data_IF_243428480170
#
_entry.id   IF_243428480170
#
_cell.length_a   1.000
_cell.length_b   1.000
_cell.length_c   1.000
_cell.angle_alpha   90.00
_cell.angle_beta   90.00
_cell.angle_gamma   90.00
#
_symmetry.space_group_name_H-M   'P 1'
#
loop_
_entity.id
_entity.type
_entity.pdbx_description
1 polymer ?
#
# COMPACT_ATOMS: atom_id res chain seq x y z
N UNK A 1 13.05 -12.26 20.22
CA UNK A 1 14.05 -11.23 19.17
C UNK A 1 12.79 -9.91 18.36
N UNK A 2 13.64 -8.58 18.05
CA UNK A 2 12.92 -7.65 16.94
C UNK A 2 12.48 -8.10 15.42
N UNK A 3 11.70 -8.16 14.99
CA UNK A 3 11.20 -8.16 13.78
C UNK A 3 11.02 -7.18 13.05
N UNK A 4 11.53 -6.24 11.70
CA UNK A 4 10.71 -5.68 11.01
C UNK A 4 9.91 -6.15 10.20
N UNK A 5 8.38 -5.33 10.08
CA UNK A 5 7.71 -6.00 9.47
C UNK A 5 7.35 -4.78 8.07
N UNK A 6 7.62 -4.97 6.77
CA UNK A 6 7.56 -4.37 5.78
C UNK A 6 6.18 -5.01 4.79
N UNK A 7 5.04 -4.67 4.08
CA UNK A 7 4.46 -5.04 3.10
C UNK A 7 4.05 -3.72 2.41
N UNK A 8 3.37 -3.74 0.86
CA UNK A 8 2.91 -3.12 -0.69
C UNK A 8 4.17 -1.96 -0.49
N UNK A 9 5.30 -2.52 -0.59
CA UNK A 9 6.30 -1.86 -1.48
C UNK A 9 6.09 -1.59 -2.38
N UNK A 10 5.66 -2.33 -3.14
CA UNK A 10 5.40 -1.79 -4.68
C UNK A 10 6.72 -1.55 -5.76
N UNK A 11 7.69 -2.24 -5.50
CA UNK A 11 9.15 -1.62 -6.66
C UNK A 11 8.30 -2.06 -7.96
N UNK A 12 8.93 -0.47 -8.08
CA UNK A 12 8.42 -0.16 -9.56
C UNK A 12 7.04 0.39 -9.72
N UNK A 13 6.26 0.82 -8.75
CA UNK A 13 5.37 1.48 -9.01
C UNK A 13 5.08 2.78 -9.63
N UNK A 14 3.81 3.34 -10.39
CA UNK A 14 3.41 4.01 -11.27
C UNK A 14 4.30 3.98 -12.53
N UNK A 15 4.49 2.74 -13.37
CA UNK A 15 4.74 2.47 -14.25
C UNK A 15 6.67 3.24 -14.31
N UNK A 16 7.21 2.50 -13.26
CA UNK A 16 8.51 2.56 -12.99
C UNK A 16 9.34 4.21 -13.11
N UNK A 17 8.20 4.78 -12.43
CA UNK A 17 8.60 6.63 -12.35
C UNK A 17 9.71 6.38 -11.30
N UNK A 18 10.63 7.51 -12.13
CA UNK A 18 12.40 7.79 -11.55
C UNK A 18 11.79 8.31 -10.01
N UNK A 19 10.43 9.63 -10.12
CA UNK A 19 10.09 10.10 -9.04
C UNK A 19 10.10 9.23 -7.84
N UNK A 20 9.41 8.13 -7.76
CA UNK A 20 8.84 7.25 -6.86
C UNK A 20 10.14 6.33 -7.00
N UNK A 21 10.87 5.51 -7.77
CA UNK A 21 12.16 5.12 -7.81
C UNK A 21 13.30 6.00 -6.28
N UNK A 22 13.52 7.14 -6.39
CA UNK A 22 14.29 7.92 -5.98
C UNK A 22 13.49 7.80 -4.38
N UNK A 23 12.13 8.07 -4.69
CA UNK A 23 11.65 8.52 -3.33
C UNK A 23 11.87 7.01 -2.49
N UNK A 24 11.39 5.40 -2.78
CA UNK A 24 11.79 4.25 -2.21
C UNK A 24 13.06 3.89 -2.16
N UNK A 25 14.11 4.57 -2.80
CA UNK A 25 15.72 4.41 -2.03
C UNK A 25 15.87 5.54 -1.10
N UNK A 26 15.45 6.55 -0.72
CA UNK A 26 15.48 7.69 0.36
C UNK A 26 14.68 6.74 1.29
N UNK A 27 13.64 6.02 1.49
CA UNK A 27 13.11 5.42 2.70
C UNK A 27 13.93 4.11 2.96
N UNK A 28 14.52 3.32 2.12
CA UNK A 28 15.49 2.54 2.52
C UNK A 28 16.64 3.07 2.91
N UNK A 29 17.65 3.65 2.40
CA UNK A 29 18.68 4.33 2.39
C UNK A 29 18.88 5.72 3.73
N UNK A 30 17.71 6.65 4.19
CA UNK A 30 17.57 7.54 4.90
C UNK A 30 16.63 6.88 6.09
N UNK A 31 15.81 5.89 6.37
CA UNK A 31 14.48 5.72 7.06
C UNK A 31 15.03 4.01 7.79
N UNK A 32 14.93 3.15 6.33
CA UNK A 32 14.18 1.57 7.03
C UNK A 32 15.77 1.57 7.57
N UNK A 33 16.44 0.83 6.44
CA UNK A 33 18.37 0.51 7.55
C UNK A 33 18.93 1.12 7.92
N UNK A 34 19.10 2.57 8.37
CA UNK A 34 19.72 2.78 9.64
C UNK A 34 19.11 2.57 10.66
N UNK A 35 17.32 2.52 11.03
CA UNK A 35 16.60 2.39 11.96
C UNK A 35 16.77 0.79 12.44
N UNK A 36 17.10 -0.11 11.37
CA UNK A 36 17.31 -1.67 11.24
C UNK A 36 18.76 -1.81 12.25
N UNK A 37 19.61 -0.99 11.49
CA UNK A 37 21.34 -1.08 12.35
C UNK A 37 21.16 -0.93 13.75
N UNK A 38 20.31 0.18 14.01
CA UNK A 38 20.79 1.06 15.06
C UNK A 38 19.81 0.28 16.05
N UNK A 39 19.13 -0.25 15.82
CA UNK A 39 18.08 -1.57 16.74
C UNK A 39 18.76 -2.80 16.77
N UNK A 40 19.74 -3.11 16.35
CA UNK A 40 20.26 -4.16 15.62
C UNK A 40 18.62 -5.62 15.49
N UNK A 41 18.11 -4.85 14.42
CA UNK A 41 17.32 -6.09 13.75
C UNK A 41 17.73 -6.48 12.81
N UNK A 42 17.74 -7.99 12.66
CA UNK A 42 18.63 -9.04 11.53
C UNK A 42 17.29 -9.72 11.03
N UNK A 43 16.21 -9.39 11.42
CA UNK A 43 15.12 -10.49 10.78
C UNK A 43 14.26 -9.51 10.51
N UNK A 44 13.48 -9.46 9.28
CA UNK A 44 12.14 -9.00 8.12
C UNK A 44 11.45 -9.79 7.62
N UNK A 45 9.81 -9.30 8.05
CA UNK A 45 8.94 -10.35 7.73
C UNK A 45 8.22 -9.32 6.75
N UNK A 46 7.78 -9.78 5.54
CA UNK A 46 7.12 -9.45 4.05
C UNK A 46 5.92 -9.41 4.16
N UNK A 47 5.09 -8.89 3.96
CA UNK A 47 3.79 -8.94 3.99
C UNK A 47 2.87 -8.94 2.77
N UNK A 48 3.89 -9.35 1.98
CA UNK A 48 3.01 -9.39 0.28
C UNK A 48 3.25 -8.18 -0.52
N UNK A 49 3.51 -7.81 -1.98
CA UNK A 49 3.01 -6.94 -2.74
C UNK A 49 4.44 -6.03 -2.60
N UNK A 50 5.57 -6.76 -3.14
CA UNK A 50 6.85 -6.74 -2.84
C UNK A 50 7.43 -5.88 -4.63
N UNK A 51 6.80 -6.39 -5.47
CA UNK A 51 6.71 -5.63 -6.69
C UNK A 51 5.08 -5.04 -7.32
N UNK A 52 5.25 -4.01 -7.94
CA UNK A 52 3.90 -3.24 -8.81
C UNK A 52 2.99 -3.96 -9.29
N UNK A 53 3.92 -4.70 -10.96
CA UNK A 53 3.51 -4.93 -11.71
C UNK A 53 3.31 -6.74 -12.19
N UNK A 54 2.17 -7.41 -12.63
CA UNK A 54 1.63 -8.52 -12.14
C UNK A 54 2.83 -9.03 -13.58
N UNK A 55 2.56 -8.74 -14.39
CA UNK A 55 3.07 -9.49 -15.88
C UNK A 55 4.53 -9.03 -16.31
N UNK A 56 4.90 -7.54 -15.68
CA UNK A 56 6.43 -7.04 -16.32
C UNK A 56 7.13 -6.74 -15.09
N UNK A 57 8.25 -6.60 -15.43
CA UNK A 57 9.18 -5.75 -14.51
C UNK A 57 10.29 -4.85 -15.67
N UNK A 58 10.43 -3.55 -15.21
CA UNK A 58 11.18 -2.45 -15.72
C UNK A 58 12.68 -2.73 -15.29
N UNK A 59 13.80 -3.22 -16.18
CA UNK A 59 14.84 -3.31 -15.73
C UNK A 59 15.83 -2.51 -14.95
N UNK A 60 15.23 -1.27 -15.14
CA UNK A 60 15.80 -0.25 -14.26
C UNK A 60 15.48 0.02 -12.63
N UNK A 61 14.15 -0.40 -12.47
CA UNK A 61 13.18 -0.28 -11.13
C UNK A 61 14.29 -1.50 -10.76
N UNK A 62 13.78 -2.75 -11.24
CA UNK A 62 15.07 -3.84 -10.85
C UNK A 62 16.01 -3.66 -10.35
N UNK A 63 16.86 -3.17 -10.84
CA UNK A 63 17.89 -3.31 -10.88
C UNK A 63 18.49 -1.59 -9.84
N UNK A 64 17.54 -0.93 -9.29
CA UNK A 64 17.68 -0.22 -8.34
C UNK A 64 17.31 -0.50 -7.19
N UNK A 65 16.01 -1.46 -6.95
CA UNK A 65 15.95 -1.87 -6.18
C UNK A 65 16.89 -2.72 -5.65
N UNK A 66 17.40 -4.30 -6.93
CA UNK A 66 18.53 -4.96 -6.22
C UNK A 66 19.39 -4.42 -5.21
N UNK A 67 19.98 -2.63 -6.10
CA UNK A 67 21.30 -2.53 -4.97
C UNK A 67 20.66 -1.72 -3.76
N UNK A 68 19.86 -0.74 -3.33
CA UNK A 68 18.92 -0.02 -2.66
C UNK A 68 18.52 -0.99 -1.58
N UNK A 69 18.10 -2.28 -1.99
CA UNK A 69 16.98 -3.42 -1.09
C UNK A 69 17.85 -4.70 -0.84
N UNK A 70 17.82 -5.27 -1.73
CA UNK A 70 18.24 -6.80 -1.73
C UNK A 70 19.74 -6.90 -1.60
N UNK A 71 20.61 -6.13 -1.98
CA UNK A 71 22.05 -6.27 -1.56
C UNK A 71 22.63 -5.90 -0.60
N UNK A 72 21.39 -5.04 0.19
CA UNK A 72 22.20 -4.65 2.13
C UNK A 72 21.26 -5.59 2.73
N UNK A 73 20.57 -6.59 2.22
CA UNK A 73 19.84 -7.71 3.31
C UNK A 73 21.42 -8.35 3.24
N UNK A 74 22.30 -8.94 1.85
CA UNK A 74 23.10 -9.69 2.52
C UNK A 74 24.34 -8.55 3.40
N UNK A 75 24.60 -7.19 2.55
CA UNK A 75 25.81 -6.53 3.00
C UNK A 75 25.42 -6.19 4.85
N UNK A 76 24.28 -6.00 5.05
CA UNK A 76 23.91 -6.21 6.45
C UNK A 76 23.71 -7.76 7.49
N UNK A 77 23.67 -8.69 7.04
CA UNK A 77 23.44 -9.68 7.14
C UNK A 77 22.13 -9.94 8.14
N UNK A 78 21.34 -9.43 7.05
CA UNK A 78 19.59 -9.42 7.54
C UNK A 78 18.72 -10.58 6.53
N UNK A 79 18.07 -11.40 7.34
CA UNK A 79 17.37 -12.39 6.54
C UNK A 79 15.92 -11.97 6.48
N UNK A 80 15.09 -11.95 5.36
CA UNK A 80 13.71 -12.04 5.17
C UNK A 80 13.03 -13.08 4.64
N UNK A 81 11.69 -13.11 5.59
CA UNK A 81 10.58 -14.11 5.00
C UNK A 81 9.62 -13.02 4.26
N UNK A 82 9.39 -13.66 3.28
CA UNK A 82 8.26 -12.66 2.51
C UNK A 82 6.63 -13.95 1.89
N UNK A 83 5.86 -13.39 1.95
CA UNK A 83 4.51 -14.25 1.60
C UNK A 83 4.20 -13.27 0.01
N UNK A 84 4.11 -13.81 -1.21
CA UNK A 84 3.28 -13.64 -2.28
C UNK A 84 2.15 -12.14 -1.93
N UNK A 85 1.52 -11.38 -2.10
CA UNK A 85 0.88 -10.55 -2.30
C UNK A 85 0.22 -10.55 -3.28
N UNK A 86 -0.89 -9.94 -4.11
CA UNK A 86 -1.72 -10.19 -5.34
C UNK A 86 -1.09 -9.44 -6.63
N UNK A 87 -0.34 -8.43 -6.37
CA UNK A 87 0.49 -7.86 -7.22
C UNK A 87 1.78 -8.64 -7.68
N UNK A 88 1.82 -9.73 -6.89
CA UNK A 88 3.00 -10.68 -7.08
C UNK A 88 2.79 -11.79 -7.92
N UNK A 89 1.32 -11.81 -8.04
CA UNK A 89 1.65 -13.34 -8.75
C UNK A 89 0.74 -12.42 -10.31
N UNK A 90 1.08 -13.82 -10.84
CA UNK A 90 0.94 -13.33 -12.80
C UNK A 90 -0.65 -13.93 -12.99
N UNK A 91 -1.15 -14.47 -12.47
CA UNK A 91 -2.74 -14.72 -12.53
C UNK A 91 -3.74 -15.10 -11.16
N UNK A 92 -4.69 -14.14 -11.33
CA UNK A 92 -5.82 -14.02 -10.11
C UNK A 92 -6.35 -15.17 -9.24
N UNK A 93 -6.06 -16.32 -9.49
CA UNK A 93 -6.56 -17.90 -9.43
C UNK A 93 -5.51 -18.59 -8.79
N UNK A 94 -4.54 -18.44 -9.14
CA UNK A 94 -2.96 -18.96 -8.68
C UNK A 94 -1.77 -18.36 -7.96
N UNK A 95 -0.84 -18.49 -7.28
CA UNK A 95 0.09 -18.49 -6.66
C UNK A 95 0.89 -18.83 -7.28
N UNK A 96 1.13 -20.04 -8.57
CA UNK A 96 2.08 -20.73 -8.99
C UNK A 96 3.15 -20.00 -9.44
N UNK A 97 2.97 -19.01 -10.73
CA UNK A 97 3.70 -18.20 -11.22
C UNK A 97 3.33 -16.70 -10.40
N UNK A 98 4.93 -16.41 -9.98
CA UNK A 98 5.10 -15.09 -9.04
C UNK A 98 6.23 -14.17 -9.41
N UNK A 99 6.37 -13.56 -9.27
CA UNK A 99 7.40 -12.59 -9.18
C UNK A 99 8.32 -12.68 -8.37
N UNK A 100 8.09 -13.13 -7.15
CA UNK A 100 9.40 -13.63 -6.22
C UNK A 100 9.88 -14.49 -6.05
N UNK A 101 9.38 -15.82 -6.96
CA UNK A 101 9.96 -16.80 -7.01
C UNK A 101 11.11 -16.66 -8.69
N UNK A 102 10.50 -15.71 -9.77
CA UNK A 102 11.30 -15.75 -10.54
C UNK A 102 12.34 -14.48 -10.36
N UNK A 103 12.07 -13.63 -9.92
CA UNK A 103 13.08 -12.41 -9.51
C UNK A 103 13.85 -12.48 -8.14
N UNK A 104 13.72 -13.24 -7.04
CA UNK A 104 14.55 -13.17 -5.93
C UNK A 104 15.53 -14.93 -5.89
N UNK A 105 15.52 -15.49 -6.54
CA UNK A 105 16.16 -17.01 -6.65
C UNK A 105 17.80 -16.72 -6.33
N UNK A 106 17.84 -15.64 -7.11
CA UNK A 106 19.68 -15.52 -5.97
C UNK A 106 19.77 -14.89 -5.08
N UNK A 107 19.18 -14.54 -4.17
CA UNK A 107 18.81 -14.12 -2.23
C UNK A 107 18.41 -15.28 -2.15
N UNK A 108 18.29 -16.40 -2.56
CA UNK A 108 17.81 -17.63 -1.34
C UNK A 108 18.52 -17.75 -0.23
N UNK A 109 19.71 -16.94 0.14
CA UNK A 109 20.23 -16.94 1.34
C UNK A 109 19.54 -16.11 2.25
N UNK A 110 19.46 -15.15 1.98
CA UNK A 110 19.19 -14.11 2.47
C UNK A 110 17.37 -13.77 2.89
N UNK A 111 16.49 -14.23 1.35
CA UNK A 111 14.87 -14.15 1.17
C UNK A 111 14.52 -15.87 1.21
N UNK A 112 13.48 -16.09 2.26
CA UNK A 112 12.55 -17.12 2.33
C UNK A 112 11.53 -16.89 1.84
N UNK A 113 11.11 -17.29 0.42
CA UNK A 113 9.84 -17.22 -0.34
C UNK A 113 8.58 -18.48 0.47
N UNK A 114 7.81 -17.62 1.08
CA UNK A 114 6.45 -18.16 1.77
C UNK A 114 5.66 -18.83 0.89
N UNK A 115 5.43 -19.61 0.36
CA UNK A 115 4.32 -19.88 -0.85
C UNK A 115 3.06 -20.60 -0.47
N UNK A 116 2.75 -20.83 0.45
CA UNK A 116 1.87 -21.73 1.28
C UNK A 116 2.03 -21.66 2.61
N UNK A 117 0.59 -21.53 2.96
CA UNK A 117 0.48 -21.23 4.69
C UNK A 117 1.11 -22.20 5.18
N UNK A 118 2.28 -21.80 6.52
CA UNK A 118 2.85 -22.31 7.27
C UNK A 118 2.85 -21.42 8.47
N UNK A 119 3.59 -22.18 9.50
CA UNK A 119 3.98 -21.52 11.05
C UNK A 119 5.66 -21.46 10.88
N UNK A 120 5.95 -20.33 10.92
CA UNK A 120 7.33 -19.93 11.41
C UNK A 120 7.64 -19.68 12.69
N UNK A 121 8.69 -20.17 13.18
CA UNK A 121 9.02 -19.75 14.52
C UNK A 121 10.48 -18.76 14.38
N UNK A 122 10.10 -17.03 15.23
CA UNK A 122 10.89 -16.24 15.86
C UNK A 122 11.12 -16.64 16.88
N UNK A 123 12.33 -17.05 17.59
CA UNK A 123 12.92 -17.52 19.00
C UNK A 123 11.28 -18.48 19.54
N UNK A 124 10.58 -17.92 20.80
CA UNK A 124 9.88 -18.87 21.03
C UNK A 124 7.97 -18.56 20.64
N UNK A 125 8.11 -17.20 19.15
CA UNK A 125 6.73 -16.65 18.90
C UNK A 125 6.67 -17.95 17.49
N UNK A 126 5.91 -18.45 17.37
CA UNK A 126 5.00 -19.25 16.33
C UNK A 126 4.33 -17.95 15.54
N UNK A 127 4.60 -17.54 14.52
CA UNK A 127 3.58 -16.69 13.62
C UNK A 127 3.16 -17.66 12.41
N UNK A 128 2.13 -17.74 11.77
CA UNK A 128 1.16 -18.40 10.81
C UNK A 128 1.51 -17.32 9.63
N UNK A 129 2.10 -17.90 8.76
CA UNK A 129 2.41 -17.00 7.43
C UNK A 129 1.45 -17.05 6.29
N UNK A 130 0.26 -17.02 5.77
CA UNK A 130 -0.72 -16.80 4.96
C UNK A 130 -0.33 -16.12 3.74
N UNK A 131 -0.08 -16.63 2.56
CA UNK A 131 -0.13 -15.68 1.47
C UNK A 131 -1.38 -15.44 0.33
N UNK A 132 -1.34 -14.75 -0.44
CA UNK A 132 -2.60 -14.24 -0.57
C UNK A 132 -3.11 -15.49 -1.15
N UNK A 133 -4.46 -15.37 -0.83
CA UNK A 133 -5.67 -16.28 -0.72
C UNK A 133 -6.60 -15.99 -2.53
N UNK A 134 -6.43 -16.95 -3.19
CA UNK A 134 -6.63 -17.29 -4.35
C UNK A 134 -7.77 -18.69 -4.76
N UNK A 135 -8.72 -18.85 -5.46
CA UNK A 135 -9.37 -20.01 -5.75
C UNK A 135 -8.75 -21.11 -5.37
N UNK A 136 -7.19 -21.52 -5.91
CA UNK A 136 -6.74 -22.68 -5.99
C UNK A 136 -6.27 -22.92 -4.30
N UNK A 137 -5.63 -21.84 -3.68
CA UNK A 137 -5.32 -22.40 -2.17
C UNK A 137 -6.31 -21.91 -1.20
N UNK A 138 -7.77 -21.68 -1.56
CA UNK A 138 -8.69 -21.66 -0.50
C UNK A 138 -8.80 -22.29 0.33
N UNK A 139 -9.08 -23.91 -0.03
CA UNK A 139 -9.32 -24.30 0.52
C UNK A 139 -8.24 -24.89 1.62
N UNK A 140 -7.16 -25.15 1.35
CA UNK A 140 -5.81 -25.56 1.96
C UNK A 140 -5.63 -24.78 2.76
N UNK A 141 -5.97 -23.33 2.50
CA UNK A 141 -5.73 -22.29 3.72
C UNK A 141 -6.69 -21.93 4.73
N UNK A 142 -8.11 -22.52 4.33
CA UNK A 142 -8.79 -22.53 5.17
C UNK A 142 -8.85 -23.73 6.54
N UNK A 143 -8.20 -24.59 5.69
CA UNK A 143 -8.29 -25.66 6.58
C UNK A 143 -6.98 -25.62 7.52
N UNK A 144 -5.68 -24.95 6.98
CA UNK A 144 -4.65 -24.59 7.64
C UNK A 144 -5.05 -23.56 9.14
N UNK A 145 -6.11 -22.64 8.29
CA UNK A 145 -6.19 -21.43 9.61
C UNK A 145 -7.14 -22.16 10.81
N UNK A 146 -7.98 -22.84 10.14
CA UNK A 146 -8.77 -23.98 11.56
C UNK A 146 -7.80 -25.11 12.39
N UNK A 147 -6.82 -25.75 11.63
CA UNK A 147 -6.10 -26.74 12.53
C UNK A 147 -4.99 -25.61 13.28
N UNK A 148 -4.25 -24.20 12.95
CA UNK A 148 -3.52 -23.63 13.15
C UNK A 148 -2.81 -23.15 14.58
N UNK A 149 -2.32 -23.60 15.21
CA UNK A 149 -1.85 -22.38 17.16
C UNK A 149 -1.24 -21.83 17.28
N UNK A 150 -0.52 -21.53 16.60
CA UNK A 150 0.17 -20.14 16.17
C UNK A 150 -0.94 -18.75 16.62
N UNK A 151 -0.32 -18.01 17.53
CA UNK A 151 -1.05 -17.02 18.41
C UNK A 151 -0.85 -15.49 17.50
N UNK A 152 -0.09 -15.89 16.28
CA UNK A 152 0.25 -14.11 15.43
C UNK A 152 -0.10 -15.16 14.26
N UNK A 153 -0.15 -14.14 13.53
CA UNK A 153 -0.84 -14.23 11.80
C UNK A 153 0.37 -13.17 11.15
N UNK A 154 0.74 -13.62 9.93
CA UNK A 154 0.99 -12.84 9.33
C UNK A 154 0.19 -12.97 7.97
N UNK A 155 -0.10 -12.11 7.44
CA UNK A 155 -0.78 -12.50 5.89
C UNK A 155 -0.92 -11.18 4.99
N UNK A 156 -1.51 -11.58 3.56
CA UNK A 156 -1.73 -10.39 2.88
C UNK A 156 -3.32 -10.66 3.08
N UNK A 157 -4.27 -9.95 3.38
CA UNK A 157 -5.91 -10.59 2.77
C UNK A 157 -6.57 -9.24 2.84
N UNK A 158 -7.83 -9.74 1.63
CA UNK A 158 -8.88 -8.41 1.69
C UNK A 158 -10.47 -9.02 2.30
N UNK A 159 -10.36 -7.91 3.31
CA UNK A 159 -11.38 -8.71 4.41
C UNK A 159 -12.26 -7.46 4.51
N UNK A 160 -13.90 -7.74 4.36
CA UNK A 160 -14.84 -7.03 4.47
C UNK A 160 -14.97 -6.09 5.70
N UNK A 161 -15.06 -4.67 5.61
CA UNK A 161 -15.29 -3.88 6.84
C UNK A 161 -14.26 -3.06 7.10
N UNK A 162 -12.94 -3.16 6.31
CA UNK A 162 -11.65 -2.51 6.68
C UNK A 162 -11.84 -1.32 5.36
N UNK A 163 -10.86 0.04 5.74
CA UNK A 163 -10.79 0.81 5.05
C UNK A 163 -9.41 0.60 3.99
N UNK A 164 -9.94 0.45 2.62
CA UNK A 164 -8.79 0.29 1.47
C UNK A 164 -8.78 1.77 1.05
N UNK A 165 -9.63 2.95 1.93
CA UNK A 165 -8.52 4.16 1.98
C UNK A 165 -9.57 5.01 2.94
N UNK A 166 -9.28 6.34 3.36
CA UNK A 166 -9.95 7.07 4.66
C UNK A 166 -11.21 7.55 4.02
N UNK A 167 -12.67 6.57 5.12
CA UNK A 167 -13.95 6.71 4.44
C UNK A 167 -14.38 5.90 3.47
N UNK A 168 -13.25 4.93 2.71
CA UNK A 168 -14.11 3.93 2.04
C UNK A 168 -14.16 2.51 2.60
N UNK A 169 -14.51 1.92 2.93
CA UNK A 169 -14.43 0.39 3.40
C UNK A 169 -14.92 -0.83 2.38
N UNK A 170 -13.73 -1.76 2.29
CA UNK A 170 -14.38 -3.12 1.68
C UNK A 170 -15.68 -3.77 1.94
N UNK A 171 -16.48 -3.93 1.04
CA UNK A 171 -17.47 -4.37 1.09
C UNK A 171 -17.48 -6.13 0.08
N UNK A 172 -16.71 -6.61 -0.51
CA UNK A 172 -16.55 -7.91 -1.38
C UNK A 172 -15.80 -8.81 -0.47
N UNK A 173 -14.74 -8.49 0.53
CA UNK A 173 -13.78 -8.66 0.89
C UNK A 173 -14.03 -10.35 1.96
N UNK A 174 -13.30 -11.03 2.21
CA UNK A 174 -13.36 -12.26 3.28
C UNK A 174 -14.11 -11.94 4.26
N UNK A 175 -14.95 -12.83 4.62
CA UNK A 175 -15.93 -12.48 6.73
C UNK A 175 -14.46 -12.42 7.29
N UNK A 176 -13.82 -11.46 8.39
CA UNK A 176 -12.91 -11.34 8.99
C UNK A 176 -13.15 -12.26 10.47
N UNK A 177 -14.14 -12.72 10.40
CA UNK A 177 -14.18 -13.74 11.89
C UNK A 177 -13.42 -15.13 11.78
N UNK A 178 -13.31 -15.13 10.25
CA UNK A 178 -12.36 -16.63 10.51
C UNK A 178 -11.07 -16.47 11.24
N UNK A 179 -10.34 -15.36 11.10
CA UNK A 179 -9.01 -14.79 11.88
C UNK A 179 -9.09 -14.85 13.66
N UNK A 180 -10.61 -14.95 14.11
CA UNK A 180 -10.83 -14.60 15.61
C UNK A 180 -10.08 -15.74 16.16
N UNK A 181 -9.08 -16.36 15.74
CA UNK A 181 -9.02 -17.45 16.90
C UNK A 181 -7.26 -17.17 17.02
N UNK A 182 -6.46 -15.95 16.03
CA UNK A 182 -5.67 -15.36 16.68
C UNK A 182 -5.39 -14.38 17.37
N UNK A 183 -4.53 -14.31 18.22
CA UNK A 183 -4.26 -13.13 19.19
C UNK A 183 -4.14 -11.94 18.33
N UNK A 184 -3.44 -11.91 17.60
CA UNK A 184 -3.25 -10.59 16.48
C UNK A 184 -3.04 -11.17 15.13
N UNK A 185 -3.75 -10.51 13.93
CA UNK A 185 -3.25 -10.92 12.47
C UNK A 185 -2.69 -9.60 12.12
N UNK A 186 -1.82 -9.26 11.73
CA UNK A 186 -1.09 -8.29 10.85
C UNK A 186 -1.30 -8.66 9.11
N UNK A 187 -1.37 -7.43 8.88
CA UNK A 187 -1.86 -7.78 7.05
C UNK A 187 -1.91 -6.30 6.17
N UNK A 188 -0.78 -6.99 4.91
CA UNK A 188 -0.65 -6.25 4.04
C UNK A 188 -2.02 -5.51 2.87
N UNK A 189 -1.85 -5.04 1.90
CA UNK A 189 -3.03 -4.95 0.87
C UNK A 189 -3.70 -3.37 1.25
N UNK A 190 -4.20 -2.93 1.78
CA UNK A 190 -5.04 -2.08 2.45
C UNK A 190 -3.51 -1.33 2.68
N UNK A 191 -3.63 0.12 1.83
CA UNK A 191 -2.63 1.63 1.72
C UNK A 191 -2.76 2.13 3.13
N UNK A 192 -3.97 2.27 3.53
CA UNK A 192 -4.44 2.95 4.91
C UNK A 192 -4.49 2.18 5.85
N UNK A 193 -3.68 2.38 7.17
CA UNK A 193 -3.49 1.94 8.22
C UNK A 193 -5.02 1.43 8.66
N UNK A 194 -5.71 0.26 9.34
CA UNK A 194 -7.17 0.46 10.06
C UNK A 194 -6.68 -0.58 10.72
N UNK A 195 -7.28 -0.71 11.55
CA UNK A 195 -7.64 -2.31 12.80
C UNK A 195 -9.20 -1.95 13.58
N UNK A 196 -9.50 -3.54 13.53
CA UNK A 196 -10.62 -4.09 14.35
C UNK A 196 -10.46 -5.33 15.26
N UNK A 197 -11.16 -5.16 16.49
CA UNK A 197 -10.73 -6.25 17.17
C UNK A 197 -9.19 -6.52 16.91
N UNK A 198 -8.79 -8.33 16.68
CA UNK A 198 -7.68 -8.62 16.63
C UNK A 198 -6.77 -8.27 15.64
N UNK A 199 -7.40 -7.78 14.23
CA UNK A 199 -7.02 -7.71 12.68
C UNK A 199 -6.30 -5.99 13.17
N UNK A 200 -4.87 -5.79 12.45
CA UNK A 200 -4.27 -4.68 12.11
C UNK A 200 -4.11 -4.71 10.53
N UNK A 201 -4.33 -4.02 9.58
CA UNK A 201 -3.91 -3.31 8.20
C UNK A 201 -2.55 -2.22 9.03
N UNK A 202 -1.78 -2.92 8.16
CA UNK A 202 -0.29 -2.03 8.63
C UNK A 202 -0.44 -0.53 8.31
N UNK A 203 -1.43 -0.38 6.88
CA UNK A 203 -0.91 0.48 5.77
C UNK A 203 0.32 0.24 5.01
N UNK A 204 1.09 1.08 3.45
CA UNK A 204 1.67 1.05 3.35
C UNK A 204 2.96 1.76 4.13
N UNK A 205 4.24 1.69 3.91
CA UNK A 205 5.64 2.46 4.82
C UNK A 205 6.08 4.07 3.63
N UNK A 206 4.76 3.87 2.80
CA UNK A 206 5.11 5.07 1.89
C UNK A 206 4.07 5.63 1.16
N UNK A 207 3.76 6.68 0.84
CA UNK A 207 3.08 7.28 -0.08
C UNK A 207 3.28 7.32 -1.69
N UNK A 208 2.23 6.38 -2.05
CA UNK A 208 1.88 6.30 -3.58
C UNK A 208 1.28 7.31 -4.19
N UNK A 209 -0.01 7.41 -3.88
CA UNK A 209 -1.08 8.12 -3.94
C UNK A 209 -1.71 9.71 -3.97
N UNK A 210 -2.68 10.15 -3.73
CA UNK A 210 -2.78 11.31 -3.53
C UNK A 210 -3.65 11.13 -2.21
N UNK A 211 -4.40 9.41 -2.21
CA UNK A 211 -5.12 9.33 -1.06
C UNK A 211 -4.14 9.29 0.32
N UNK A 212 -3.33 9.00 -0.01
CA UNK A 212 -1.99 9.43 1.18
C UNK A 212 -1.52 10.36 1.70
N UNK A 213 -1.65 11.53 1.16
CA UNK A 213 -1.11 12.49 1.24
C UNK A 213 -1.52 13.32 2.42
N UNK A 214 -2.35 12.36 3.43
CA UNK A 214 -2.73 13.40 4.68
C UNK A 214 -2.88 12.08 5.55
N UNK A 215 -2.24 10.76 5.17
CA UNK A 215 -2.04 9.93 5.83
C UNK A 215 -0.45 9.21 5.94
N UNK A 216 -0.42 9.65 7.75
CA UNK A 216 0.81 9.09 8.10
C UNK A 216 1.46 7.95 7.79
N UNK A 217 2.49 7.61 7.12
CA UNK A 217 3.22 6.41 6.89
C UNK A 217 3.86 5.67 7.56
N UNK A 218 3.96 4.40 8.04
CA UNK A 218 5.04 3.79 9.30
C UNK A 218 5.50 2.18 8.53
N UNK A 219 6.91 1.84 8.64
CA UNK A 219 6.81 0.42 8.94
C UNK A 219 6.66 0.23 9.97
N UNK A 220 6.50 -1.45 10.50
CA UNK A 220 6.60 -1.78 11.97
C UNK A 220 7.23 -2.47 12.43
N UNK A 221 7.38 -2.60 14.14
CA UNK A 221 8.57 -3.82 14.51
C UNK A 221 7.76 -4.16 15.52
N UNK A 222 7.80 -6.14 15.41
CA UNK A 222 7.03 -7.14 16.34
C UNK A 222 8.37 -7.49 16.98
N UNK A 223 7.89 -7.33 18.44
CA UNK A 223 8.85 -7.98 19.42
C UNK A 223 8.27 -9.56 20.01
N UNK A 224 9.21 -10.27 19.75
CA UNK A 224 8.83 -11.60 19.98
C UNK A 224 8.32 -12.31 21.08
N UNK A 225 9.02 -11.40 22.40
CA UNK A 225 8.65 -12.10 23.35
C UNK A 225 7.47 -11.26 23.83
N UNK A 226 7.57 -9.74 23.72
CA UNK A 226 5.89 -9.66 24.06
C UNK A 226 5.10 -8.79 23.37
N UNK A 227 5.44 -9.43 22.43
CA UNK A 227 4.13 -9.71 21.07
C UNK A 227 3.63 -8.00 20.78
N UNK A 228 4.56 -7.05 21.23
CA UNK A 228 4.26 -5.82 20.84
C UNK A 228 4.74 -5.23 19.81
N UNK A 229 3.60 -4.60 18.95
CA UNK A 229 3.89 -3.86 17.33
C UNK A 229 4.12 -2.23 17.86
N UNK A 230 4.96 -2.07 17.53
CA UNK A 230 5.63 -0.75 17.41
C UNK A 230 5.59 0.30 16.05
N UNK A 231 5.03 1.11 15.88
CA UNK A 231 4.68 1.76 14.44
C UNK A 231 5.79 2.62 14.56
N UNK A 232 7.11 2.65 13.46
CA UNK A 232 8.05 3.56 13.01
C UNK A 232 7.71 4.43 12.11
N UNK A 233 7.44 5.68 12.95
CA UNK A 233 7.11 6.82 11.47
C UNK A 233 8.06 6.98 10.01
N UNK A 234 7.26 6.71 9.13
CA UNK A 234 8.08 7.33 8.01
C UNK A 234 8.00 8.83 7.40
N UNK A 235 9.42 9.80 7.95
CA UNK A 235 9.16 11.39 7.78
C UNK A 235 9.11 12.37 6.31
N UNK A 236 9.86 11.17 5.78
CA UNK A 236 9.77 11.79 4.33
C UNK A 236 8.10 11.52 3.16
N UNK A 237 8.20 12.54 2.79
CA UNK A 237 6.27 12.72 2.21
C UNK A 237 7.04 13.26 0.72
N UNK A 238 5.90 12.67 -0.28
CA UNK A 238 6.00 12.70 -1.59
C UNK A 238 4.68 13.87 -1.72
N UNK A 239 3.56 13.40 -1.12
CA UNK A 239 2.30 14.44 -1.82
C UNK A 239 2.53 15.41 -0.43
N UNK A 240 1.94 16.89 -1.23
CA UNK A 240 1.33 17.89 0.25
C UNK A 240 0.42 18.91 -0.79
N UNK A 241 -0.76 18.56 0.42
CA UNK A 241 -1.98 19.16 -0.17
C UNK A 241 -2.06 20.68 1.01
N UNK A 242 -2.50 22.15 -0.19
CA UNK A 242 -2.36 23.22 0.65
C UNK A 242 -3.98 23.62 0.37
N UNK A 243 -4.42 23.81 1.97
CA UNK A 243 -6.00 24.15 1.88
C UNK A 243 -5.33 25.89 2.04
N UNK A 244 -6.06 26.41 0.63
CA UNK A 244 -5.75 28.09 0.62
C UNK A 244 -6.94 28.66 0.88
N UNK A 245 -7.38 28.92 1.76
CA UNK A 245 -8.17 30.04 2.54
C UNK A 245 -8.09 31.44 3.22
N UNK A 246 -7.34 32.77 2.16
CA UNK A 246 -6.79 33.89 2.58
C UNK A 246 -7.68 34.22 3.60
N UNK A 247 -9.15 34.44 4.07
CA UNK A 247 -10.07 34.91 5.17
C UNK A 247 -9.55 34.26 6.60
N UNK A 248 -8.87 33.04 6.20
CA UNK A 248 -8.48 32.19 7.83
C UNK A 248 -6.54 32.51 7.87
N UNK A 249 -6.07 32.17 6.84
CA UNK A 249 -4.42 32.21 6.80
C UNK A 249 -3.71 33.60 6.10
N UNK A 250 -2.38 33.71 6.43
CA UNK A 250 -1.51 34.75 5.33
C UNK A 250 -0.47 33.55 4.92
N UNK A 251 -0.82 33.86 3.41
CA UNK A 251 0.30 33.13 2.42
C UNK A 251 1.17 33.86 1.85
N UNK A 252 1.47 35.12 2.33
CA UNK A 252 2.18 36.37 2.27
C UNK A 252 4.03 35.36 1.96
N UNK A 253 4.18 35.31 3.11
CA UNK A 253 5.55 34.67 3.40
C UNK A 253 5.19 32.98 3.93
N UNK A 254 4.37 32.49 3.14
CA UNK A 254 4.08 31.03 2.91
C UNK A 254 5.70 30.36 3.20
N UNK A 255 6.30 29.48 3.68
CA UNK A 255 7.13 28.72 3.22
C UNK A 255 7.08 28.04 2.53
N UNK A 256 7.57 28.03 1.16
CA UNK A 256 7.65 27.06 0.27
C UNK A 256 8.53 26.01 0.16
N UNK A 257 9.37 26.24 0.81
CA UNK A 257 10.87 25.05 0.69
C UNK A 257 10.93 23.84 0.90
N UNK A 258 10.00 24.14 1.77
CA UNK A 258 8.86 22.46 2.39
C UNK A 258 8.66 21.72 1.39
N UNK A 259 8.14 22.33 -0.01
CA UNK A 259 7.52 21.58 -1.26
C UNK A 259 8.35 21.12 -1.95
N UNK A 260 9.89 20.98 -2.14
CA UNK A 260 10.54 20.96 -2.92
C UNK A 260 10.48 19.29 -3.25
N UNK A 261 10.96 18.91 -4.49
CA UNK A 261 10.79 17.48 -4.69
C UNK A 261 9.23 16.61 -4.37
N UNK A 262 8.16 17.48 -4.12
CA UNK A 262 6.91 16.86 -3.90
C UNK A 262 5.63 17.02 -4.90
N UNK A 263 4.72 16.35 -4.87
CA UNK A 263 3.63 16.71 -5.90
C UNK A 263 2.76 17.68 -4.65
N UNK A 264 2.54 18.83 -5.69
CA UNK A 264 1.36 19.67 -4.50
C UNK A 264 0.33 20.14 -5.22
N UNK A 265 -0.78 19.81 -4.58
CA UNK A 265 -2.23 19.91 -4.69
C UNK A 265 -2.88 21.30 -4.06
N UNK A 266 -2.86 22.45 -4.27
CA UNK A 266 -3.55 23.33 -3.92
C UNK A 266 -5.04 23.36 -4.12
N UNK A 267 -5.53 23.35 -2.72
CA UNK A 267 -7.31 23.20 -2.80
C UNK A 267 -7.54 24.63 -2.55
N UNK A 268 -8.42 25.54 -2.99
CA UNK A 268 -8.72 26.88 -2.73
C UNK A 268 -10.33 26.96 -1.91
N UNK A 269 -10.24 27.75 -1.37
CA UNK A 269 -11.44 27.19 -0.54
C UNK A 269 -11.76 28.52 -0.64
N UNK A 270 -11.27 29.77 -0.21
CA UNK A 270 -10.93 31.13 -0.11
C UNK A 270 -10.22 31.98 -0.84
N UNK A 271 -10.52 32.70 -2.24
CA UNK A 271 -9.65 33.61 -2.54
C UNK A 271 -9.91 35.31 -2.72
N UNK A 272 -10.13 35.42 -1.25
CA UNK A 272 -10.84 37.20 -1.40
C UNK A 272 -9.61 38.26 -2.20
N UNK A 273 -8.17 38.24 -1.91
CA UNK A 273 -6.52 38.34 -2.80
C UNK A 273 -6.44 37.69 -3.86
N UNK A 274 -6.77 38.08 -5.20
CA UNK A 274 -6.22 37.39 -6.19
C UNK A 274 -4.70 37.78 -6.12
N UNK A 275 -3.62 38.65 -5.56
CA UNK A 275 -2.52 38.79 -5.33
C UNK A 275 -1.53 38.31 -4.89
N UNK A 276 -1.99 37.62 -3.60
CA UNK A 276 -1.76 36.99 -3.00
C UNK A 276 -1.63 35.52 -3.28
N UNK A 277 -3.01 34.97 -3.41
CA UNK A 277 -3.07 33.98 -4.39
C UNK A 277 -1.93 33.51 -5.60
N UNK A 278 -2.14 34.44 -6.41
CA UNK A 278 -1.07 34.39 -7.70
C UNK A 278 0.62 34.26 -7.47
N UNK A 279 0.50 35.04 -5.94
CA UNK A 279 2.27 35.36 -5.84
C UNK A 279 2.75 33.86 -5.11
N UNK A 280 1.75 33.26 -4.47
CA UNK A 280 1.66 32.01 -3.81
C UNK A 280 2.67 31.16 -4.51
N UNK A 281 1.20 30.93 -5.55
CA UNK A 281 0.92 29.99 -6.93
C UNK A 281 2.88 30.42 -7.44
N UNK A 282 3.12 31.38 -7.83
CA UNK A 282 4.06 31.65 -8.67
C UNK A 282 5.70 31.27 -7.87
N UNK A 283 5.69 31.42 -6.20
CA UNK A 283 6.70 31.08 -5.53
C UNK A 283 6.72 29.35 -5.68
N UNK A 284 6.24 28.42 -5.76
CA UNK A 284 5.77 27.28 -5.93
C UNK A 284 5.82 26.76 -7.05
N UNK A 285 5.64 27.27 -8.18
CA UNK A 285 6.09 26.93 -9.51
C UNK A 285 7.40 27.45 -9.15
N UNK A 286 8.10 28.13 -8.61
CA UNK A 286 9.53 28.34 -8.71
C UNK A 286 10.43 27.60 -8.10
N UNK A 287 9.37 26.61 -7.11
CA UNK A 287 10.39 25.93 -5.92
C UNK A 287 10.46 24.73 -6.69
N UNK A 288 11.64 23.56 -6.86
CA UNK A 288 11.77 22.18 -7.56
C UNK A 288 10.69 21.41 -7.31
N UNK A 289 9.36 21.54 -7.39
CA UNK A 289 8.36 20.92 -7.39
C UNK A 289 8.20 19.62 -8.07
N UNK A 290 7.77 18.69 -8.17
CA UNK A 290 7.44 17.43 -9.18
C UNK A 290 6.28 17.92 -10.19
N UNK A 291 5.28 18.09 -9.44
CA UNK A 291 3.74 18.83 -10.32
C UNK A 291 3.19 19.54 -9.19
N UNK A 292 2.49 21.17 -9.77
CA UNK A 292 1.54 21.90 -9.20
C UNK A 292 0.47 21.79 -9.47
N UNK A 293 -0.86 20.85 -8.57
CA UNK A 293 -2.27 21.05 -9.01
C UNK A 293 -3.02 22.39 -8.11
N UNK A 294 -3.94 22.95 -8.97
CA UNK A 294 -4.72 23.68 -8.75
C UNK A 294 -6.49 23.59 -9.15
N UNK A 295 -7.15 23.51 -7.33
CA UNK A 295 -8.12 23.02 -7.46
C UNK A 295 -8.79 24.08 -6.95
N UNK A 296 -10.19 24.80 -7.33
CA UNK A 296 -10.47 25.93 -7.53
C UNK A 296 -12.21 26.06 -6.83
N UNK A 297 -12.25 24.42 -6.88
CA UNK A 297 -13.87 24.26 -6.49
C UNK A 297 -14.44 23.51 -5.37
N UNK A 298 -14.29 23.75 -4.13
CA UNK A 298 -14.78 22.98 -2.61
C UNK A 298 -16.00 22.17 -2.61
N UNK A 299 -16.74 22.66 -3.74
CA UNK A 299 -18.54 21.86 -3.75
C UNK A 299 -17.87 20.56 -3.94
N UNK A 300 -16.73 20.32 -5.46
CA UNK A 300 -16.46 19.11 -6.02
C UNK A 300 -15.94 18.15 -4.75
N UNK A 301 -15.57 18.69 -3.70
CA UNK A 301 -14.40 18.10 -2.98
C UNK A 301 -15.84 17.29 -1.61
N UNK A 302 -17.26 17.78 -1.90
CA UNK A 302 -18.04 17.54 -0.66
C UNK A 302 -18.55 15.61 -1.47
N UNK A 303 -18.25 15.37 -2.67
CA UNK A 303 -19.15 14.50 -3.71
C UNK A 303 -18.07 13.33 -4.39
N UNK A 304 -17.03 13.80 -4.22
CA UNK A 304 -15.69 13.47 -4.85
C UNK A 304 -14.53 12.48 -3.97
N UNK A 305 -14.89 11.47 -3.41
CA UNK A 305 -14.22 10.42 -2.88
C UNK A 305 -13.70 10.88 -4.51
N UNK A 306 -12.14 11.18 -4.87
CA UNK A 306 -11.27 11.66 -5.97
C UNK A 306 -11.10 9.92 -6.70
N UNK A 307 -11.86 9.96 -7.62
CA UNK A 307 -11.06 9.60 -8.63
C UNK A 307 -10.20 9.43 -9.45
N UNK A 308 -8.62 8.92 -8.37
CA UNK A 308 -7.23 9.56 -8.79
C UNK A 308 -7.35 8.63 -10.23
N UNK A 309 -7.07 9.08 -11.39
CA UNK A 309 -6.90 8.65 -12.56
C UNK A 309 -5.85 8.58 -12.57
N UNK A 310 -5.41 7.13 -11.58
CA UNK A 310 -4.16 5.85 -11.63
C UNK A 310 -5.03 5.00 -10.54
N UNK A 311 -5.81 4.68 -10.62
CA UNK A 311 -6.57 3.42 -9.49
C UNK A 311 -6.65 2.78 -9.83
N UNK A 312 -5.48 1.58 -9.39
CA UNK A 312 -5.44 0.28 -10.25
C UNK A 312 -6.32 -0.39 -10.51
N UNK A 313 -6.05 -1.21 -11.84
CA UNK A 313 -7.00 -1.78 -12.49
C UNK A 313 -8.00 -3.01 -11.58
N UNK A 314 -7.56 -3.01 -10.45
CA UNK A 314 -8.57 -4.11 -9.24
C UNK A 314 -9.49 -3.10 -8.25
N UNK A 315 -9.24 -2.00 -8.43
CA UNK A 315 -10.20 -0.88 -7.73
C UNK A 315 -11.48 -0.46 -9.28
N UNK A 316 -11.49 -1.22 -10.43
CA UNK A 316 -11.97 -0.92 -11.70
C UNK A 316 -14.04 -1.04 -11.57
N UNK A 317 -14.07 -2.44 -10.33
CA UNK A 317 -15.32 -2.13 -9.84
C UNK A 317 -15.90 -0.90 -9.20
N UNK A 318 -15.16 -1.04 -7.77
CA UNK A 318 -15.84 0.30 -7.11
C UNK A 318 -15.90 1.88 -7.79
N UNK A 319 -14.71 1.54 -8.42
CA UNK A 319 -14.89 2.93 -9.53
C UNK A 319 -16.52 2.32 -10.62
N UNK A 320 -16.85 1.74 -11.19
CA UNK A 320 -17.94 1.63 -12.16
C UNK A 320 -18.95 1.89 -10.96
N UNK A 321 -19.00 1.21 -10.07
CA UNK A 321 -20.35 1.34 -8.83
C UNK A 321 -20.21 2.75 -8.28
N UNK A 322 -19.06 3.72 -8.02
CA UNK A 322 -19.32 5.12 -7.80
C UNK A 322 -19.70 5.75 -9.14
N UNK A 323 -19.20 5.67 -10.10
CA UNK A 323 -19.67 5.92 -11.69
C UNK A 323 -21.34 6.33 -11.18
N UNK A 324 -21.54 4.83 -11.53
CA UNK A 324 -23.14 4.47 -11.55
C UNK A 324 -24.14 5.03 -11.13
N UNK A 325 -23.37 5.16 -9.71
CA UNK A 325 -24.33 6.09 -8.53
C UNK A 325 -24.70 7.69 -9.00
N UNK A 326 -23.10 8.07 -9.47
CA UNK A 326 -23.09 9.36 -10.11
C UNK A 326 -24.10 9.88 -11.02
N UNK A 327 -24.26 8.93 -12.07
CA UNK A 327 -24.42 9.18 -13.42
C UNK A 327 -26.49 9.65 -13.04
N UNK A 328 -26.49 10.78 -13.20
CA UNK A 328 -28.27 10.89 -13.48
C UNK A 328 -28.87 10.29 -14.47
N UNK A 329 -29.54 9.29 -13.92
CA UNK A 329 -30.17 8.28 -14.99
C UNK A 329 -32.00 7.77 -14.63
N UNK A 330 -33.09 7.19 -15.10
CA UNK A 330 -33.82 6.60 -14.76
C UNK A 330 -34.12 5.17 -15.22
N UNK A 331 -32.59 4.46 -15.42
CA UNK A 331 -32.74 3.20 -15.24
C UNK A 331 -32.34 2.62 -13.55
N UNK A 332 -32.36 1.42 -14.06
CA UNK A 332 -32.44 1.08 -12.46
C UNK A 332 -30.77 0.69 -12.17
N UNK A 333 -29.96 1.56 -11.66
CA UNK A 333 -28.92 1.36 -10.91
C UNK A 333 -28.25 0.37 -10.38
N UNK A 334 -29.13 -0.47 -9.57
CA UNK A 334 -28.59 -2.01 -9.02
C UNK A 334 -28.08 -2.85 -10.21
N UNK A 335 -29.35 -3.03 -10.91
CA UNK A 335 -29.50 -3.76 -12.63
C UNK A 335 -28.05 -3.33 -13.33
N UNK A 336 -27.70 -2.24 -13.41
CA UNK A 336 -26.52 -1.79 -13.93
C UNK A 336 -25.35 -2.07 -13.62
N UNK A 337 -25.28 -1.97 -12.03
CA UNK A 337 -24.38 -2.66 -11.39
C UNK A 337 -23.80 -3.98 -11.16
N UNK A 338 -24.83 -4.94 -11.13
CA UNK A 338 -25.01 -5.82 -11.70
C UNK A 338 -24.81 -6.79 -12.76
N UNK A 339 -24.95 -6.27 -13.88
CA UNK A 339 -24.48 -6.62 -15.27
C UNK A 339 -23.11 -5.84 -15.80
N UNK A 340 -22.93 -5.19 -14.91
CA UNK A 340 -21.27 -4.40 -15.27
C UNK A 340 -20.05 -5.43 -14.20
N UNK A 341 -20.66 -5.97 -12.84
CA UNK A 341 -20.15 -6.96 -12.11
C UNK A 341 -19.86 -7.92 -13.01
N UNK A 342 -21.26 -8.95 -13.66
CA UNK A 342 -21.32 -10.17 -14.58
C UNK A 342 -19.92 -10.05 -15.36
N UNK A 343 -20.06 -8.64 -16.24
CA UNK A 343 -19.21 -8.69 -17.34
C UNK A 343 -17.75 -8.71 -16.73
N UNK A 344 -17.77 -8.20 -15.55
CA UNK A 344 -16.55 -7.90 -15.73
C UNK A 344 -15.50 -9.53 -15.32
N UNK A 345 -16.50 -10.25 -14.37
CA UNK A 345 -16.16 -12.01 -14.25
C UNK A 345 -15.94 -12.78 -15.09
N UNK A 346 -17.25 -12.46 -16.25
CA UNK A 346 -16.55 -12.90 -17.61
C UNK A 346 -15.29 -12.50 -18.53
N UNK A 347 -15.31 -11.14 -18.43
CA UNK A 347 -13.47 -10.91 -18.70
C UNK A 347 -12.58 -11.39 -18.02
N UNK A 348 -12.76 -11.32 -16.94
CA UNK A 348 -11.38 -12.03 -16.33
C UNK A 348 -11.53 -13.65 -16.13
N UNK A 349 -12.58 -14.52 -16.24
CA UNK A 349 -12.72 -15.50 -16.99
C UNK A 349 -11.83 -15.63 -18.29
N UNK A 350 -12.16 -14.77 -19.43
CA UNK A 350 -11.23 -14.77 -20.25
C UNK A 350 -9.84 -14.21 -20.79
N UNK A 351 -9.56 -14.10 -19.42
CA UNK A 351 -8.11 -13.78 -19.46
C UNK A 351 -7.23 -15.09 -19.28
N UNK A 352 -8.28 -16.71 -18.91
CA UNK A 352 -7.59 -17.43 -18.73
C UNK A 352 -7.38 -18.22 -19.84
N UNK A 353 -7.82 -18.19 -20.97
CA UNK A 353 -7.44 -19.16 -22.18
C UNK A 353 -6.46 -18.88 -22.91
#
# INVERSE_FOLDING_TARGET
>A
MKIAILNDTHAGIRNSSEIFINYQERFYDEVFFPYLLENDIKQILHLGDYYDNRKFINFKALNRNRHHFLSKLREYGISMDIIPGNHDTFYKNTNDLNSLKELLGHYMNEVHIVMEPKVVTYDDLDVALIPWICAENYQKTMNFIKECKAPVCGAHLELAGFEVARGQACHDGMDHKIFNKFELVLSGHFHCASQRDNIRYLGSQMEFFWSDADDPKYFHVLDSSTREVTAVKNPLRLFERIKYDDTKNEYFDYDVTQLKNKFVKVVVANKTDPFTFDRLIDRIQNEDVHELKIQENFSEFIGENVVDENISLEDTATLLDTYVEAVDTELDKKKIKSQMRELMREAQALEIS
#
